data_IF_071685375980
#
_entry.id   IF_071685375980
#
_cell.length_a   1.000
_cell.length_b   1.000
_cell.length_c   1.000
_cell.angle_alpha   90.00
_cell.angle_beta   90.00
_cell.angle_gamma   90.00
#
_symmetry.space_group_name_H-M   'P 1'
#
loop_
_entity.id
_entity.type
_entity.pdbx_description
1 polymer ?
#
# COMPACT_ATOMS: atom_id res chain seq x y z
N UNK A 1 -22.36 -6.85 -27.74
CA UNK A 1 -21.68 -6.37 -27.06
C UNK A 1 -22.60 -5.44 -26.25
N UNK A 2 -22.45 -5.89 -24.88
CA UNK A 2 -23.55 -5.33 -23.84
C UNK A 2 -22.66 -3.55 -23.74
N UNK A 3 -23.66 -2.27 -23.50
CA UNK A 3 -23.33 -1.06 -23.55
C UNK A 3 -22.22 -1.56 -22.00
N UNK A 4 -21.09 -0.91 -22.46
CA UNK A 4 -20.05 0.09 -21.12
C UNK A 4 -20.70 0.86 -20.42
N UNK A 5 -21.28 -0.29 -18.96
CA UNK A 5 -21.65 0.52 -17.85
C UNK A 5 -20.78 0.53 -16.62
N UNK A 6 -20.27 1.89 -16.79
CA UNK A 6 -18.98 2.71 -16.04
C UNK A 6 -19.82 2.47 -14.70
N UNK A 7 -21.15 3.06 -14.08
CA UNK A 7 -21.82 3.02 -12.91
C UNK A 7 -21.19 2.16 -12.05
N UNK A 8 -21.02 0.79 -12.27
CA UNK A 8 -20.75 -0.34 -11.03
C UNK A 8 -19.27 -0.08 -10.91
N UNK A 9 -18.13 -0.07 -11.18
CA UNK A 9 -16.68 0.24 -11.05
C UNK A 9 -16.41 1.56 -10.06
N UNK A 10 -17.39 2.39 -10.85
CA UNK A 10 -17.04 3.94 -9.79
C UNK A 10 -17.62 3.53 -8.64
N UNK A 11 -19.26 2.92 -8.63
CA UNK A 11 -19.44 2.63 -6.95
C UNK A 11 -18.31 1.53 -6.22
N UNK A 12 -18.07 0.51 -6.76
CA UNK A 12 -17.04 -0.47 -6.35
C UNK A 12 -15.38 0.15 -5.79
N UNK A 13 -15.09 1.23 -6.93
CA UNK A 13 -13.92 1.90 -6.65
C UNK A 13 -14.18 2.96 -5.07
N UNK A 14 -15.00 3.53 -5.56
CA UNK A 14 -15.44 4.55 -4.32
C UNK A 14 -15.52 3.42 -2.63
N UNK A 15 -16.47 2.92 -2.90
CA UNK A 15 -16.62 1.79 -1.38
C UNK A 15 -15.40 1.26 -1.23
N UNK A 16 -14.42 0.54 -2.03
CA UNK A 16 -12.79 0.14 -1.85
C UNK A 16 -12.25 1.51 -1.14
N UNK A 17 -12.23 2.48 -1.59
CA UNK A 17 -11.35 3.64 -1.14
C UNK A 17 -12.22 3.86 -0.16
N UNK A 18 -13.37 4.09 0.40
CA UNK A 18 -13.24 4.57 1.54
C UNK A 18 -13.52 3.08 2.43
N UNK A 19 -13.38 1.95 2.39
CA UNK A 19 -12.76 1.07 3.44
C UNK A 19 -11.50 1.27 4.37
N UNK A 20 -10.48 1.47 2.71
CA UNK A 20 -9.17 1.49 2.88
C UNK A 20 -8.96 2.45 3.39
N UNK A 21 -9.75 3.87 3.35
CA UNK A 21 -9.27 4.87 4.48
C UNK A 21 -9.52 4.68 5.76
N UNK A 22 -10.44 4.02 5.47
CA UNK A 22 -11.10 4.18 7.05
C UNK A 22 -9.74 3.17 7.80
N UNK A 23 -9.77 2.19 7.57
CA UNK A 23 -8.63 1.47 7.98
C UNK A 23 -7.45 2.18 8.45
N UNK A 24 -6.70 2.91 7.56
CA UNK A 24 -5.72 3.51 7.51
C UNK A 24 -5.38 4.51 8.85
N UNK A 25 -7.02 5.58 8.51
CA UNK A 25 -7.63 6.56 10.14
C UNK A 25 -7.27 5.27 11.28
N UNK A 26 -8.15 3.93 11.40
CA UNK A 26 -8.13 3.81 12.94
C UNK A 26 -6.47 3.06 13.11
N UNK A 27 -5.90 2.90 12.16
CA UNK A 27 -3.98 2.16 12.60
C UNK A 27 -3.55 3.74 12.71
N UNK A 28 -3.94 4.59 12.08
CA UNK A 28 -2.94 6.20 12.13
C UNK A 28 -3.34 6.66 13.66
N UNK A 29 -4.45 5.96 13.85
CA UNK A 29 -5.20 6.84 15.43
C UNK A 29 -4.16 5.70 16.59
N UNK A 30 -4.30 4.96 16.26
CA UNK A 30 -3.34 3.79 17.22
C UNK A 30 -1.81 4.08 17.35
N UNK A 31 -1.12 4.05 16.19
CA UNK A 31 0.02 4.70 15.96
C UNK A 31 0.16 5.98 16.49
N UNK A 32 -0.10 7.11 16.62
CA UNK A 32 -0.10 8.31 16.91
C UNK A 32 -0.44 8.35 18.79
N UNK A 33 -1.36 7.77 19.39
CA UNK A 33 -1.50 7.23 20.48
C UNK A 33 -0.32 6.34 21.09
N UNK A 34 0.39 5.43 20.07
CA UNK A 34 1.40 4.97 20.56
C UNK A 34 2.97 6.00 20.91
N UNK A 35 2.78 6.60 20.08
CA UNK A 35 4.03 7.79 19.85
C UNK A 35 4.10 8.99 21.01
N UNK A 36 2.27 9.28 21.36
CA UNK A 36 2.04 10.06 22.11
C UNK A 36 2.67 9.64 23.57
N UNK A 37 2.24 7.85 24.15
CA UNK A 37 2.42 7.40 24.91
C UNK A 37 4.27 7.09 25.15
N UNK A 38 4.66 6.77 24.11
CA UNK A 38 6.07 6.50 24.09
C UNK A 38 6.86 7.97 24.31
N UNK A 39 6.48 9.29 24.28
CA UNK A 39 6.82 10.36 24.58
C UNK A 39 6.90 10.98 26.00
N UNK A 40 5.67 10.34 26.27
CA UNK A 40 5.42 10.53 27.79
C UNK A 40 6.21 10.10 28.88
N UNK A 41 7.13 8.66 28.10
CA UNK A 41 7.45 7.49 28.57
C UNK A 41 8.67 8.16 28.89
N UNK A 42 9.61 9.56 28.11
CA UNK A 42 10.77 9.52 27.61
C UNK A 42 11.52 8.86 26.88
N UNK A 43 10.95 8.38 25.65
CA UNK A 43 11.01 7.46 24.80
C UNK A 43 10.76 8.21 23.47
N UNK A 44 12.22 8.90 22.90
CA UNK A 44 12.49 9.76 22.22
C UNK A 44 12.62 9.32 20.69
N UNK A 45 12.57 8.06 20.41
CA UNK A 45 13.10 7.14 19.27
C UNK A 45 12.71 8.06 17.96
N UNK A 46 11.37 7.96 17.67
CA UNK A 46 10.89 9.14 16.32
C UNK A 46 10.91 10.59 17.11
N UNK A 47 11.24 10.98 17.61
CA UNK A 47 11.15 12.65 17.92
C UNK A 47 12.71 13.30 17.99
N UNK A 48 12.37 14.19 16.66
CA UNK A 48 13.73 15.06 16.29
C UNK A 48 14.63 15.69 17.51
N UNK A 49 15.78 16.01 18.08
CA UNK A 49 16.17 16.25 18.61
C UNK A 49 15.83 17.90 18.74
N UNK A 50 15.15 18.46 20.36
CA UNK A 50 14.76 19.47 20.44
C UNK A 50 15.82 20.70 20.20
N UNK A 51 16.85 20.32 20.11
CA UNK A 51 17.91 21.41 19.55
C UNK A 51 18.12 21.48 18.24
N UNK A 52 17.04 21.43 17.42
CA UNK A 52 17.28 20.95 15.97
C UNK A 52 16.06 22.13 15.76
N UNK A 53 15.40 22.39 16.96
CA UNK A 53 13.94 23.58 16.59
C UNK A 53 14.06 24.71 17.29
N UNK A 54 13.54 25.90 16.33
CA UNK A 54 13.34 27.25 16.98
C UNK A 54 11.70 27.34 17.44
N UNK A 55 11.96 27.87 19.05
CA UNK A 55 10.58 27.67 19.57
C UNK A 55 9.46 28.64 18.66
N UNK A 56 9.58 29.58 17.73
CA UNK A 56 8.64 30.20 17.20
C UNK A 56 8.26 29.55 15.66
N UNK A 57 8.97 28.45 15.55
CA UNK A 57 8.86 27.45 14.05
C UNK A 57 8.27 26.24 14.83
N UNK A 58 8.57 25.82 15.84
CA UNK A 58 8.06 24.83 16.04
C UNK A 58 5.64 25.35 16.59
N UNK A 59 5.72 26.38 17.12
CA UNK A 59 4.54 27.18 17.43
C UNK A 59 3.35 27.36 16.00
N UNK A 60 4.10 27.57 15.14
CA UNK A 60 3.83 28.22 13.99
C UNK A 60 3.57 26.62 13.35
N UNK A 61 4.36 26.02 13.04
CA UNK A 61 4.16 24.32 12.55
C UNK A 61 2.88 23.54 12.67
N UNK A 62 2.49 23.70 14.66
CA UNK A 62 2.17 23.00 15.28
C UNK A 62 0.41 23.90 14.88
N UNK A 63 0.22 24.77 14.78
CA UNK A 63 -1.55 25.63 14.23
C UNK A 63 -1.54 25.48 12.49
N UNK A 64 -0.94 25.24 11.77
CA UNK A 64 -0.97 24.63 10.74
C UNK A 64 -1.09 23.09 10.36
N UNK A 65 -0.56 22.25 11.48
CA UNK A 65 -0.58 20.98 11.28
C UNK A 65 -2.07 20.30 10.79
N UNK A 66 -3.02 20.54 11.01
CA UNK A 66 -4.30 20.00 11.36
C UNK A 66 -4.88 20.37 9.76
N UNK A 67 -4.49 21.73 9.57
CA UNK A 67 -4.69 21.71 7.81
C UNK A 67 -4.19 21.47 6.75
N UNK A 68 -2.90 21.06 7.17
CA UNK A 68 -2.52 20.16 5.99
C UNK A 68 -2.40 18.52 6.58
N UNK A 69 -2.44 18.08 7.61
CA UNK A 69 -3.29 16.74 7.56
C UNK A 69 -4.57 16.55 6.90
N UNK A 70 -5.13 17.37 6.83
CA UNK A 70 -7.16 17.41 6.15
C UNK A 70 -6.92 17.43 4.54
N UNK A 71 -5.74 17.83 4.34
CA UNK A 71 -5.31 18.69 2.93
C UNK A 71 -4.45 17.38 2.54
N UNK A 72 -3.79 16.82 2.95
CA UNK A 72 -2.96 15.64 2.79
C UNK A 72 -4.02 14.42 2.86
N UNK A 73 -4.89 14.32 3.50
CA UNK A 73 -5.89 13.20 3.84
C UNK A 73 -7.13 13.41 2.38
N UNK A 74 -7.39 14.54 1.90
CA UNK A 74 -8.21 14.29 0.86
C UNK A 74 -7.96 14.42 -0.43
N UNK A 75 -6.28 14.68 -0.61
CA UNK A 75 -5.40 14.47 -1.88
C UNK A 75 -5.22 13.20 -1.85
N UNK A 76 -4.79 12.46 -0.68
CA UNK A 76 -4.57 11.12 -0.92
C UNK A 76 -5.55 10.16 -1.35
N UNK A 77 -7.38 10.80 -0.72
CA UNK A 77 -8.51 10.21 -0.94
C UNK A 77 -8.38 9.94 -2.66
N UNK A 78 -8.73 11.18 -3.45
CA UNK A 78 -8.47 11.44 -4.74
C UNK A 78 -7.67 10.64 -5.24
N UNK A 79 -6.50 10.88 -4.97
CA UNK A 79 -5.68 10.04 -6.08
C UNK A 79 -5.62 8.10 -5.40
N UNK A 80 -5.83 7.94 -4.35
CA UNK A 80 -6.11 6.20 -4.09
C UNK A 80 -7.31 6.08 -5.22
N UNK A 81 -8.20 6.63 -4.72
CA UNK A 81 -9.81 6.18 -5.61
C UNK A 81 -9.32 6.35 -7.40
N UNK A 82 -8.59 7.14 -8.12
CA UNK A 82 -8.26 6.98 -9.24
C UNK A 82 -7.25 5.53 -10.04
N UNK A 83 -6.22 5.45 -8.60
CA UNK A 83 -5.87 4.28 -9.04
C UNK A 83 -6.40 3.28 -8.83
N UNK A 84 -7.29 2.78 -8.17
CA UNK A 84 -8.65 2.06 -7.69
C UNK A 84 -9.36 1.95 -8.77
N UNK A 85 -9.60 3.32 -9.06
CA UNK A 85 -10.50 3.07 -10.65
C UNK A 85 -9.98 2.33 -11.98
N UNK A 86 -8.97 2.78 -12.11
CA UNK A 86 -8.22 2.59 -12.89
C UNK A 86 -7.62 0.70 -13.18
N UNK A 87 -6.94 0.49 -11.69
CA UNK A 87 -7.34 -1.03 -11.78
C UNK A 87 -8.42 -2.16 -11.59
N UNK A 88 -9.20 -0.97 -11.50
CA UNK A 88 -10.59 -2.40 -11.63
C UNK A 88 -11.42 -2.54 -13.30
N UNK A 89 -10.90 -1.43 -13.94
CA UNK A 89 -10.95 -1.00 -15.53
C UNK A 89 -10.04 -2.32 -16.04
N UNK A 90 -8.99 -2.49 -15.27
CA UNK A 90 -8.04 -3.02 -16.27
C UNK A 90 -8.35 -4.14 -15.51
N UNK A 91 -8.51 -4.82 -14.89
CA UNK A 91 -8.75 -6.16 -14.26
C UNK A 91 -10.54 -6.42 -15.10
N UNK A 92 -11.11 -5.63 -15.44
CA UNK A 92 -12.45 -6.18 -15.87
C UNK A 92 -12.01 -6.26 -17.72
N UNK A 93 -11.30 -5.17 -18.12
CA UNK A 93 -10.64 -5.70 -19.59
C UNK A 93 -9.83 -7.15 -19.95
N UNK A 94 -8.63 -7.15 -18.72
CA UNK A 94 -8.43 -8.84 -18.55
C UNK A 94 -9.16 -9.69 -18.17
N UNK A 95 -10.26 -9.49 -17.68
CA UNK A 95 -11.63 -11.14 -17.58
C UNK A 95 -12.19 -10.90 -19.10
N UNK A 96 -12.13 -9.36 -19.70
CA UNK A 96 -12.99 -9.64 -21.00
C UNK A 96 -11.82 -10.25 -21.97
N UNK A 97 -10.96 -10.01 -21.92
CA UNK A 97 -9.28 -10.80 -22.93
C UNK A 97 -8.85 -12.20 -22.16
N UNK A 98 -9.60 -12.82 -21.57
CA UNK A 98 -9.29 -14.12 -20.95
C UNK A 98 -8.29 -15.18 -21.49
N UNK A 99 -8.41 -15.50 -23.37
CA UNK A 99 -8.18 -15.82 -24.36
C UNK A 99 -6.28 -15.40 -24.27
N UNK A 100 -6.21 -14.11 -24.31
CA UNK A 100 -4.81 -13.05 -24.46
C UNK A 100 -4.00 -14.22 -22.95
N UNK A 101 -4.95 -13.96 -21.70
CA UNK A 101 -4.04 -14.36 -20.81
C UNK A 101 -3.92 -15.83 -20.78
N UNK A 102 -4.58 -16.03 -21.71
CA UNK A 102 -4.19 -18.07 -21.35
C UNK A 102 -3.29 -17.89 -22.34
N UNK A 103 -2.91 -17.98 -23.66
CA UNK A 103 -1.87 -17.84 -24.36
C UNK A 103 -0.43 -17.26 -23.79
N UNK A 104 -0.80 -15.79 -23.08
CA UNK A 104 0.25 -15.08 -22.56
C UNK A 104 1.04 -16.39 -20.85
N UNK A 105 0.00 -17.00 -20.31
CA UNK A 105 0.47 -18.15 -19.40
C UNK A 105 0.79 -19.19 -19.48
N UNK A 106 0.45 -19.97 -21.08
CA UNK A 106 1.42 -21.14 -21.69
C UNK A 106 2.72 -20.75 -22.13
N UNK A 107 3.10 -19.15 -21.78
CA UNK A 107 4.54 -18.96 -22.38
C UNK A 107 5.45 -18.91 -20.66
N UNK A 108 4.42 -17.96 -20.25
CA UNK A 108 5.05 -17.54 -19.00
C UNK A 108 5.12 -18.72 -17.76
N UNK A 109 4.23 -19.76 -17.75
CA UNK A 109 4.61 -20.88 -16.83
C UNK A 109 5.37 -21.43 -16.71
N UNK A 110 5.68 -22.05 -17.85
CA UNK A 110 6.87 -23.57 -18.00
C UNK A 110 7.81 -22.28 -17.50
N UNK A 111 8.39 -21.35 -17.97
CA UNK A 111 9.60 -20.64 -17.88
C UNK A 111 9.32 -20.36 -15.63
N UNK A 112 8.40 -19.92 -15.11
CA UNK A 112 8.92 -19.62 -14.09
C UNK A 112 8.78 -21.13 -12.89
N UNK A 113 8.37 -22.58 -13.59
CA UNK A 113 8.53 -23.55 -13.20
C UNK A 113 9.91 -23.60 -13.01
N UNK A 114 10.31 -23.44 -14.17
CA UNK A 114 12.21 -24.16 -14.28
C UNK A 114 12.79 -23.31 -13.04
N UNK A 115 12.44 -21.24 -13.39
CA UNK A 115 13.17 -20.93 -12.09
C UNK A 115 12.84 -21.83 -10.64
N UNK A 116 11.57 -21.80 -10.48
CA UNK A 116 10.73 -21.99 -9.13
C UNK A 116 11.54 -23.79 -8.63
N UNK A 117 11.67 -24.39 -9.54
CA UNK A 117 12.63 -26.20 -9.20
C UNK A 117 14.27 -25.83 -8.96
N UNK A 118 14.84 -24.34 -10.01
CA UNK A 118 16.29 -24.32 -9.73
C UNK A 118 16.37 -23.26 -8.28
N UNK A 119 15.34 -22.88 -7.53
CA UNK A 119 15.23 -22.41 -6.86
C UNK A 119 15.34 -22.78 -5.47
N UNK A 120 14.36 -24.20 -5.74
CA UNK A 120 14.11 -25.35 -4.18
C UNK A 120 15.57 -26.47 -4.26
N UNK A 121 15.74 -26.06 -5.79
CA UNK A 121 17.07 -27.11 -5.89
C UNK A 121 18.11 -26.73 -5.01
N UNK A 122 18.07 -25.56 -5.27
CA UNK A 122 19.56 -24.64 -4.35
C UNK A 122 18.90 -24.49 -2.95
N UNK A 123 18.33 -24.60 -2.72
CA UNK A 123 17.65 -24.29 -1.01
C UNK A 123 17.87 -25.75 -0.64
N UNK A 124 17.16 -26.87 -1.23
CA UNK A 124 17.95 -28.26 -0.81
C UNK A 124 19.39 -28.36 -0.31
N UNK A 125 19.82 -28.26 -1.90
CA UNK A 125 21.37 -28.24 -1.83
C UNK A 125 22.25 -27.76 -0.57
N UNK A 126 21.81 -26.11 -0.09
CA UNK A 126 22.62 -25.41 0.60
C UNK A 126 22.01 -26.36 2.20
N UNK A 127 20.99 -26.30 2.24
CA UNK A 127 20.28 -27.16 3.67
C UNK A 127 20.98 -28.28 3.93
N UNK A 128 20.87 -29.01 2.65
CA UNK A 128 21.55 -30.72 3.27
C UNK A 128 22.93 -31.11 2.88
N UNK A 129 23.84 -30.17 1.95
CA UNK A 129 25.08 -30.68 1.92
C UNK A 129 26.20 -29.35 1.97
N UNK A 130 25.80 -28.16 2.08
CA UNK A 130 26.87 -27.31 2.47
C UNK A 130 26.28 -26.86 3.96
N UNK A 131 25.15 -26.79 4.41
CA UNK A 131 25.09 -25.86 6.06
C UNK A 131 25.08 -27.52 7.22
N UNK A 132 25.86 -28.42 6.34
CA UNK A 132 25.50 -29.89 7.63
C UNK A 132 26.64 -29.40 8.76
N UNK A 133 27.79 -28.34 8.38
CA UNK A 133 28.57 -28.14 9.51
C UNK A 133 27.91 -27.28 11.02
#
# INVERSE_FOLDING_TARGET
PRPFNLKYEILIACFLTMMIYYVQLCVGMKHYQQHMLNAYKGIFIDIPPRHAFNSIQLISKNAHYPGYTIAYLAFGYLVMGNVLFLTVIIIRILFKHLFLIEELSKIIIPILVIYLCKYILMWVLSRTLFLQH
#
